data_IF_046564506489
#
_entry.id   IF_046564506489
#
_cell.length_a   1.000
_cell.length_b   1.000
_cell.length_c   1.000
_cell.angle_alpha   90.00
_cell.angle_beta   90.00
_cell.angle_gamma   90.00
#
_symmetry.space_group_name_H-M   'P 1'
#
loop_
_entity.id
_entity.type
_entity.pdbx_description
1 polymer ?
#
# COMPACT_ATOMS: atom_id res chain seq x y z
N UNK A 1 4.09 10.93 -19.15
CA UNK A 1 2.84 10.21 -18.34
C UNK A 1 3.18 10.81 -16.41
N UNK A 2 2.06 10.21 -16.60
CA UNK A 2 1.81 10.65 -14.78
C UNK A 2 2.94 9.85 -14.31
N UNK A 3 3.80 9.84 -13.07
CA UNK A 3 4.84 8.90 -12.87
C UNK A 3 3.81 7.24 -12.20
N UNK A 4 2.97 8.08 -11.39
CA UNK A 4 2.08 7.08 -10.76
C UNK A 4 1.94 5.77 -11.82
N UNK A 5 1.36 6.36 -13.20
CA UNK A 5 1.23 5.11 -14.32
C UNK A 5 2.14 4.52 -15.00
N UNK A 6 3.25 5.38 -14.81
CA UNK A 6 4.56 4.62 -15.45
C UNK A 6 5.32 3.42 -14.77
N UNK A 7 5.01 3.72 -13.68
CA UNK A 7 5.38 2.81 -12.54
C UNK A 7 4.38 1.87 -12.45
N UNK A 8 2.92 2.08 -12.24
CA UNK A 8 1.96 1.17 -12.05
C UNK A 8 1.96 -0.20 -13.35
N UNK A 9 2.36 0.54 -14.62
CA UNK A 9 2.53 -0.37 -15.54
C UNK A 9 3.80 -1.62 -15.72
N UNK A 10 4.78 -0.77 -15.41
CA UNK A 10 6.27 -1.11 -15.23
C UNK A 10 5.91 -2.54 -14.63
N UNK A 11 5.81 -2.16 -13.10
CA UNK A 11 5.82 -2.97 -12.23
C UNK A 11 4.78 -3.70 -12.32
N UNK A 12 3.45 -3.40 -12.18
CA UNK A 12 2.24 -5.11 -12.57
C UNK A 12 2.44 -4.98 -13.96
N UNK A 13 3.57 -4.98 -15.27
CA UNK A 13 3.73 -5.83 -16.18
C UNK A 13 4.83 -6.91 -15.97
N UNK A 14 5.60 -6.69 -14.94
CA UNK A 14 6.14 -7.72 -14.31
C UNK A 14 5.80 -8.81 -13.22
N UNK A 15 4.53 -9.14 -13.11
CA UNK A 15 3.77 -9.35 -11.93
C UNK A 15 3.91 -9.04 -10.71
N UNK A 16 4.32 -7.65 -10.31
CA UNK A 16 3.88 -7.08 -9.07
C UNK A 16 3.09 -6.56 -8.80
N UNK A 17 2.45 -5.89 -7.87
CA UNK A 17 1.78 -5.37 -7.39
C UNK A 17 2.54 -3.84 -6.77
N UNK A 18 2.07 -2.64 -7.16
CA UNK A 18 2.67 -1.25 -6.38
C UNK A 18 1.82 -0.91 -5.31
N UNK A 19 2.98 -0.84 -3.86
CA UNK A 19 2.58 -0.54 -3.16
C UNK A 19 2.01 0.99 -2.90
N UNK A 20 3.14 1.56 -2.84
CA UNK A 20 3.79 2.43 -2.32
C UNK A 20 4.46 3.84 -3.48
N UNK A 21 4.47 4.85 -3.83
CA UNK A 21 5.36 5.57 -4.50
C UNK A 21 5.98 6.62 -3.34
N UNK A 22 7.12 7.00 -2.96
CA UNK A 22 7.87 8.44 -2.03
C UNK A 22 8.51 9.25 -2.83
N UNK A 23 8.31 10.24 -3.06
CA UNK A 23 9.52 11.07 -3.57
C UNK A 23 10.15 12.12 -2.17
N UNK A 24 10.84 12.34 -1.95
CA UNK A 24 11.48 13.12 -1.05
C UNK A 24 12.47 14.24 -1.66
N UNK A 25 12.33 15.64 -1.15
CA UNK A 25 13.46 16.50 -1.69
C UNK A 25 14.83 16.65 -1.93
N UNK A 26 15.06 15.71 -1.77
CA UNK A 26 16.05 15.30 -1.91
C UNK A 26 16.89 14.79 -2.96
N UNK A 27 15.68 14.14 -3.69
CA UNK A 27 16.01 13.81 -5.25
C UNK A 27 15.71 11.76 -5.00
N UNK A 28 15.81 11.05 -3.84
CA UNK A 28 15.43 10.11 -3.47
C UNK A 28 13.83 9.76 -4.16
N UNK A 29 13.99 8.99 -4.89
CA UNK A 29 12.58 7.93 -5.48
C UNK A 29 12.70 6.52 -4.38
N UNK A 30 11.21 6.43 -3.58
CA UNK A 30 11.60 5.10 -3.49
C UNK A 30 10.04 4.34 -4.14
N UNK A 31 10.31 3.22 -4.35
CA UNK A 31 8.96 2.69 -4.87
C UNK A 31 8.90 1.37 -3.94
N UNK A 32 7.72 0.81 -3.58
CA UNK A 32 7.06 -0.39 -3.02
C UNK A 32 6.38 -1.49 -3.59
N UNK A 33 7.41 -2.49 -3.92
CA UNK A 33 6.59 -3.68 -4.23
C UNK A 33 5.85 -4.74 -3.23
N UNK A 34 4.92 -5.37 -3.86
CA UNK A 34 4.35 -6.55 -3.08
C UNK A 34 4.06 -7.48 -3.91
N UNK A 35 3.71 -8.60 -4.06
CA UNK A 35 3.27 -10.05 -4.79
C UNK A 35 1.82 -9.66 -4.93
N UNK A 36 0.79 -9.62 -6.03
CA UNK A 36 -0.51 -9.50 -6.37
C UNK A 36 -0.81 -10.45 -5.00
N UNK A 37 -2.36 -10.44 -3.71
CA UNK A 37 -2.50 -10.37 -3.09
C UNK A 37 -3.95 -11.64 -3.84
N UNK A 38 -4.15 -12.66 -3.86
CA UNK A 38 -5.45 -13.28 -4.10
C UNK A 38 -6.04 -13.90 -2.71
N UNK A 39 -7.60 -13.89 -2.82
CA UNK A 39 -8.12 -14.41 -1.99
C UNK A 39 -8.08 -15.92 -1.92
N UNK A 40 -7.47 -16.64 -0.63
CA UNK A 40 -7.49 -17.52 -0.29
C UNK A 40 -8.69 -18.84 -0.54
N UNK A 41 -8.93 -19.32 -1.80
CA UNK A 41 -9.56 -20.41 -1.74
C UNK A 41 -9.98 -21.20 -0.53
N UNK A 42 -10.89 -21.72 -0.50
CA UNK A 42 -11.58 -22.73 1.04
C UNK A 42 -10.52 -23.98 0.99
N UNK A 43 -9.47 -24.52 1.45
CA UNK A 43 -8.98 -25.74 1.04
C UNK A 43 -7.59 -25.76 0.19
N UNK A 44 -7.31 -24.83 -0.06
CA UNK A 44 -5.95 -24.09 -0.63
C UNK A 44 -4.89 -23.99 0.68
N UNK A 45 -4.03 -24.38 0.47
CA UNK A 45 -2.80 -24.46 1.47
C UNK A 45 -2.73 -22.67 1.37
N UNK A 46 -2.28 -21.98 2.50
CA UNK A 46 -2.00 -20.40 2.64
C UNK A 46 -0.06 -20.76 1.96
N UNK A 47 -0.17 -20.06 0.92
CA UNK A 47 1.27 -20.12 0.12
C UNK A 47 2.08 -18.61 0.69
N UNK A 48 2.86 -18.46 2.24
CA UNK A 48 3.63 -17.48 2.29
C UNK A 48 4.62 -16.87 1.15
N UNK A 49 4.09 -16.18 0.56
CA UNK A 49 5.66 -15.52 -0.01
C UNK A 49 6.19 -14.14 -0.42
N UNK A 50 7.27 -14.23 -0.46
CA UNK A 50 7.93 -12.60 0.00
C UNK A 50 8.59 -12.10 -1.08
N UNK A 51 8.50 -10.75 -1.21
CA UNK A 51 9.58 -10.26 -2.66
C UNK A 51 11.18 -10.39 -1.91
N UNK A 52 11.93 -11.35 -2.98
CA UNK A 52 13.19 -11.34 -2.89
C UNK A 52 14.19 -10.19 -2.82
N UNK A 53 15.53 -10.12 -3.06
CA UNK A 53 16.59 -8.99 -3.37
C UNK A 53 16.39 -9.13 -5.03
N UNK A 54 16.25 -10.21 -5.74
CA UNK A 54 16.29 -10.17 -7.26
C UNK A 54 14.91 -9.75 -7.94
N UNK A 55 13.87 -10.02 -7.28
CA UNK A 55 12.38 -9.24 -7.98
C UNK A 55 12.57 -7.51 -7.44
N UNK A 56 13.42 -7.45 -6.00
CA UNK A 56 13.76 -5.81 -6.50
C UNK A 56 14.41 -5.53 -7.31
N UNK A 57 15.51 -6.32 -7.92
CA UNK A 57 16.77 -5.46 -8.51
C UNK A 57 16.12 -6.16 -10.28
N UNK A 58 15.34 -6.40 -10.54
CA UNK A 58 14.55 -6.88 -11.71
C UNK A 58 13.64 -6.02 -12.29
N UNK A 59 12.79 -5.15 -10.97
CA UNK A 59 11.84 -4.29 -11.13
C UNK A 59 12.89 -3.01 -11.10
N UNK A 60 13.81 -2.48 -10.09
CA UNK A 60 15.00 -1.36 -10.39
C UNK A 60 15.18 -1.30 -11.93
N UNK A 61 15.80 -2.15 -12.35
CA UNK A 61 16.38 -2.34 -13.78
C UNK A 61 15.52 -1.67 -14.84
N UNK A 62 14.30 -2.05 -14.80
CA UNK A 62 13.09 -1.83 -16.05
C UNK A 62 12.74 -0.32 -15.63
N UNK A 63 12.57 0.10 -14.04
CA UNK A 63 12.19 1.13 -14.33
C UNK A 63 13.20 2.63 -14.62
N UNK A 64 14.31 2.19 -14.25
CA UNK A 64 15.41 2.61 -14.89
C UNK A 64 15.35 3.32 -16.27
N UNK A 65 15.02 2.39 -16.98
CA UNK A 65 14.52 2.44 -18.60
C UNK A 65 13.44 3.83 -18.85
N UNK A 66 12.36 3.15 -18.29
CA UNK A 66 11.27 3.22 -18.52
C UNK A 66 10.74 5.06 -17.59
N UNK A 67 11.59 5.02 -16.44
CA UNK A 67 11.53 6.33 -16.36
C UNK A 67 12.43 7.73 -17.16
N UNK A 68 13.59 6.63 -17.42
CA UNK A 68 14.73 7.66 -18.57
C UNK A 68 13.55 8.03 -19.65
N UNK A 69 12.57 7.05 -20.26
CA UNK A 69 11.90 7.38 -22.09
C UNK A 69 11.21 8.72 -21.67
N UNK A 70 10.43 8.46 -20.51
CA UNK A 70 9.77 9.52 -19.76
C UNK A 70 10.10 10.83 -18.90
N UNK A 71 11.25 11.09 -19.03
CA UNK A 71 12.06 12.15 -18.66
C UNK A 71 12.09 12.34 -17.30
N UNK A 72 11.79 11.13 -15.98
CA UNK A 72 11.46 11.53 -14.97
C UNK A 72 12.79 11.90 -14.02
N UNK A 73 13.29 12.85 -13.72
CA UNK A 73 14.08 13.23 -12.71
C UNK A 73 14.11 13.23 -11.56
N UNK A 74 15.04 12.17 -11.30
CA UNK A 74 15.77 11.42 -9.56
C UNK A 74 17.10 11.69 -9.40
N UNK A 75 17.82 11.90 -8.21
CA UNK A 75 19.45 11.77 -7.97
C UNK A 75 19.05 10.33 -7.36
N UNK A 76 18.59 9.38 -6.85
CA UNK A 76 18.76 7.99 -6.14
C UNK A 76 17.26 6.84 -6.17
N UNK A 77 17.00 6.20 -6.91
CA UNK A 77 15.79 5.32 -7.12
C UNK A 77 16.36 4.24 -5.99
N UNK A 78 15.54 3.37 -5.22
CA UNK A 78 15.13 2.81 -4.13
C UNK A 78 13.74 1.74 -4.74
N UNK A 79 13.75 0.56 -5.07
CA UNK A 79 12.83 -0.28 -4.61
C UNK A 79 12.93 -1.44 -3.51
N UNK A 80 12.15 -1.42 -2.25
CA UNK A 80 11.49 -2.06 -1.46
C UNK A 80 10.23 -3.28 -1.20
N UNK A 81 10.50 -4.11 -0.20
CA UNK A 81 9.30 -4.99 0.03
C UNK A 81 8.64 -3.95 1.02
N UNK A 82 7.05 -3.75 1.51
CA UNK A 82 6.62 -3.30 2.54
C UNK A 82 7.01 -3.36 3.75
N UNK A 83 7.32 -4.85 4.06
CA UNK A 83 8.27 -5.14 5.54
C UNK A 83 6.89 -5.60 6.05
N UNK A 84 7.01 -5.76 7.60
CA UNK A 84 5.64 -5.92 8.08
C UNK A 84 4.73 -5.04 8.31
N UNK A 85 5.03 -4.21 8.80
CA UNK A 85 3.78 -3.00 8.60
C UNK A 85 3.64 -2.69 7.67
N UNK A 86 3.13 -3.18 6.57
CA UNK A 86 2.43 -2.94 5.55
C UNK A 86 1.62 -2.16 5.30
N UNK A 87 1.65 -0.85 4.57
CA UNK A 87 0.51 0.50 5.05
C UNK A 87 -0.78 -0.54 3.85
N UNK A 88 -1.98 -0.13 4.49
CA UNK A 88 -2.89 -0.30 3.79
C UNK A 88 -3.79 1.41 2.66
N UNK A 89 -3.47 0.80 1.81
CA UNK A 89 -3.23 1.62 0.38
C UNK A 89 -4.84 1.66 -0.16
N UNK A 90 -4.85 0.24 -0.90
CA UNK A 90 -6.07 0.01 -1.90
C UNK A 90 -7.05 -1.29 -1.01
N UNK A 91 -8.12 -0.78 -1.53
CA UNK A 91 -9.17 -1.65 -1.48
C UNK A 91 -9.33 -2.93 -0.83
N UNK A 92 -7.91 -3.95 -1.84
CA UNK A 92 -7.76 -4.87 -1.57
C UNK A 92 -7.18 -5.49 -0.17
N UNK A 93 -5.89 -4.22 -0.11
CA UNK A 93 -5.69 -4.64 1.44
C UNK A 93 -6.33 -4.39 3.10
N UNK A 94 -7.45 -4.01 2.51
CA UNK A 94 -8.85 -4.34 3.61
C UNK A 94 -8.94 -5.22 4.13
N UNK A 95 -9.21 -5.83 2.54
CA UNK A 95 -9.76 -7.56 2.42
C UNK A 95 -8.88 -8.20 2.81
N UNK A 96 -7.54 -8.11 2.44
CA UNK A 96 -6.11 -9.10 2.96
C UNK A 96 -6.48 -8.83 4.89
N UNK A 97 -6.59 -8.09 5.19
CA UNK A 97 -6.01 -7.53 6.62
C UNK A 97 -7.52 -7.88 7.51
N UNK A 98 -8.64 -7.85 6.88
CA UNK A 98 -9.53 -8.16 7.96
C UNK A 98 -9.47 -8.83 8.89
N UNK A 99 -10.29 -8.85 10.41
CA UNK A 99 -9.64 -9.78 11.82
C UNK A 99 -8.24 -9.29 12.18
N UNK A 100 -7.59 -8.41 11.75
CA UNK A 100 -6.13 -8.14 12.16
C UNK A 100 -6.45 -7.04 12.67
N UNK A 101 -5.17 -6.64 14.28
CA UNK A 101 -4.89 -5.42 14.13
C UNK A 101 -3.89 -4.63 13.43
N UNK A 102 -4.85 -3.24 13.27
CA UNK A 102 -4.28 -2.09 12.40
C UNK A 102 -4.48 -0.94 13.30
N UNK A 103 -3.49 0.17 13.04
CA UNK A 103 -2.54 1.39 13.51
C UNK A 103 -3.42 2.28 12.02
N UNK A 104 -4.42 3.08 12.81
CA UNK A 104 -4.79 4.47 11.98
C UNK A 104 -4.49 5.70 12.95
N UNK A 105 -4.05 6.83 11.95
CA UNK A 105 -3.58 7.65 12.08
C UNK A 105 -4.78 8.99 11.03
N UNK A 106 -5.35 9.47 11.76
CA UNK A 106 -6.47 10.79 11.26
C UNK A 106 -5.62 12.05 11.00
N UNK A 107 -5.79 12.20 9.65
CA UNK A 107 -5.39 13.71 9.05
C UNK A 107 -5.52 15.09 10.10
N UNK A 108 -7.44 14.91 10.26
CA UNK A 108 -7.70 15.85 11.43
C UNK A 108 -8.20 15.01 12.92
N UNK A 109 -8.35 15.24 13.97
CA UNK A 109 -8.50 14.79 15.21
C UNK A 109 -10.20 14.80 14.76
N UNK A 110 -10.99 13.75 15.39
CA UNK A 110 -12.31 13.97 15.04
C UNK A 110 -13.02 14.78 16.32
N UNK A 111 -12.80 15.68 16.67
CA UNK A 111 -13.33 17.01 17.43
C UNK A 111 -14.46 16.75 18.25
N UNK A 112 -15.78 17.35 17.64
CA UNK A 112 -16.75 17.12 18.31
C UNK A 112 -17.34 15.35 17.38
N UNK A 113 -16.96 14.93 16.08
CA UNK A 113 -17.90 13.86 15.65
C UNK A 113 -17.02 12.96 16.37
N UNK A 114 -16.20 12.98 17.69
CA UNK A 114 -16.49 11.84 19.14
C UNK A 114 -17.49 11.87 19.67
N UNK A 115 -18.30 12.30 19.75
CA UNK A 115 -19.49 12.26 20.92
C UNK A 115 -19.05 12.30 22.35
N UNK A 116 -17.87 12.78 22.46
CA UNK A 116 -17.12 13.04 23.96
C UNK A 116 -16.61 11.68 24.06
N UNK A 117 -16.18 10.55 23.19
CA UNK A 117 -16.16 9.16 23.31
C UNK A 117 -14.42 8.95 23.21
N UNK A 118 -13.51 10.11 22.68
CA UNK A 118 -12.36 10.26 23.00
C UNK A 118 -12.00 11.70 22.99
N UNK A 119 -10.62 11.74 23.30
CA UNK A 119 -10.10 13.25 23.53
C UNK A 119 -10.13 14.06 22.45
N UNK A 120 -10.20 15.32 22.16
CA UNK A 120 -10.74 15.97 21.61
C UNK A 120 -9.55 16.23 19.83
N UNK A 121 -8.10 16.17 20.44
CA UNK A 121 -7.21 16.10 19.97
C UNK A 121 -6.52 14.74 19.55
N UNK A 122 -7.02 13.28 19.98
CA UNK A 122 -6.81 12.04 19.11
C UNK A 122 -6.90 12.01 17.95
N UNK A 123 -5.73 11.62 17.45
CA UNK A 123 -5.23 10.89 15.94
C UNK A 123 -5.36 9.79 16.05
N UNK A 124 -4.92 8.94 16.79
CA UNK A 124 -4.59 7.86 16.58
C UNK A 124 -4.94 6.84 17.28
N UNK A 125 -5.24 5.80 16.26
CA UNK A 125 -6.09 4.96 16.99
C UNK A 125 -5.84 2.93 16.45
N UNK A 126 -5.83 2.11 17.46
CA UNK A 126 -5.99 0.82 17.14
C UNK A 126 -6.68 0.24 17.47
N UNK A 127 -7.08 -0.62 16.39
CA UNK A 127 -8.25 -1.68 16.53
C UNK A 127 -7.94 -3.13 15.92
N UNK A 128 -9.39 -3.95 15.85
CA UNK A 128 -9.26 -5.27 15.06
C UNK A 128 -10.03 -4.42 13.32
N UNK A 129 -9.60 -4.68 12.67
CA UNK A 129 -10.60 -4.10 11.40
C UNK A 129 -10.84 -5.56 11.01
N UNK A 130 -12.54 -4.63 10.63
CA UNK A 130 -13.75 -5.24 10.32
C UNK A 130 -14.44 -4.83 8.93
N UNK A 131 -14.91 -5.34 8.35
CA UNK A 131 -15.77 -5.38 7.36
C UNK A 131 -17.09 -4.91 7.71
N UNK A 132 -17.67 -4.14 7.20
CA UNK A 132 -19.15 -3.54 7.71
C UNK A 132 -20.17 -3.67 6.37
N UNK A 133 -20.52 -4.21 6.12
CA UNK A 133 -21.99 -3.44 5.19
C UNK A 133 -22.80 -2.40 6.03
N UNK A 134 -22.61 -1.11 4.99
CA UNK A 134 -23.98 0.09 5.19
C UNK A 134 -25.47 -0.57 5.43
N UNK A 135 -26.26 0.70 5.62
CA UNK A 135 -27.09 0.15 5.20
C UNK A 135 -27.77 -0.12 3.96
N UNK A 136 -26.97 1.10 2.90
CA UNK A 136 -27.13 1.79 1.69
C UNK A 136 -26.57 -0.03 0.60
N UNK A 137 -26.20 -0.98 1.29
CA UNK A 137 -25.55 -1.99 0.64
C UNK A 137 -24.11 -1.73 0.38
N UNK A 138 -23.86 -0.96 0.62
CA UNK A 138 -22.15 -0.56 0.20
C UNK A 138 -21.46 -1.36 1.29
N UNK A 139 -20.06 -2.07 0.85
CA UNK A 139 -18.79 -2.35 1.77
C UNK A 139 -18.18 -1.21 2.38
N UNK A 140 -17.98 -1.36 3.85
CA UNK A 140 -16.79 -0.56 4.10
C UNK A 140 -16.28 -1.27 5.26
N UNK A 141 -15.36 -0.40 6.06
CA UNK A 141 -14.36 -0.74 6.82
C UNK A 141 -14.41 0.36 8.20
N UNK A 142 -14.42 -0.64 9.09
CA UNK A 142 -14.49 -0.06 10.75
C UNK A 142 -13.46 -0.73 11.20
#
# INVERSE_FOLDING_TARGET
MALQQIVEQTVGGLGYDLVEIDRSAGGLLRITIDLPWEMPQPGAPAVEQFITVEDCEKVTRQLQFALEVDGVEYRRLEVSSPGIDRPLRHVKDFERFVGQMVDITLKAPMGLAAAGQVHANRKKFRGTLEKVVGADGVEGWQ
#
